data_IF_616292670131
#
_entry.id   IF_616292670131
#
_cell.length_a   1.000
_cell.length_b   1.000
_cell.length_c   1.000
_cell.angle_alpha   90.00
_cell.angle_beta   90.00
_cell.angle_gamma   90.00
#
_symmetry.space_group_name_H-M   'P 1'
#
loop_
_entity.id
_entity.type
_entity.pdbx_description
1 polymer ?
#
# COMPACT_ATOMS: atom_id res chain seq x y z
N UNK A 1 -3.26 -7.93 0.01
CA UNK A 1 -3.90 -6.88 -1.19
C UNK A 1 -2.90 -7.91 -2.32
N UNK A 2 -3.76 -8.29 -3.52
CA UNK A 2 -3.15 -8.54 -4.38
C UNK A 2 -1.97 -8.10 -5.38
N UNK A 3 -1.18 -8.68 -6.24
CA UNK A 3 -0.43 -8.21 -7.04
C UNK A 3 -0.84 -7.11 -8.13
N UNK A 4 -1.59 -7.49 -9.08
CA UNK A 4 -2.07 -6.69 -10.18
C UNK A 4 -3.07 -5.52 -9.21
N UNK A 5 -3.43 -5.98 -8.73
CA UNK A 5 -4.03 -4.10 -7.16
C UNK A 5 -3.16 -3.39 -7.17
N UNK A 6 -1.99 -3.83 -7.17
CA UNK A 6 -1.15 -2.92 -6.89
C UNK A 6 -0.47 -2.04 -7.81
N UNK A 7 -0.38 -3.14 -9.01
CA UNK A 7 0.45 -2.49 -9.84
C UNK A 7 -0.94 -1.29 -10.46
N UNK A 8 -2.08 -1.69 -10.33
CA UNK A 8 -3.01 -0.64 -10.80
C UNK A 8 -3.27 0.42 -10.56
N UNK A 9 -2.93 0.35 -8.87
CA UNK A 9 -2.87 1.57 -7.86
C UNK A 9 -1.80 2.58 -8.54
N UNK A 10 -0.32 2.13 -8.47
CA UNK A 10 0.49 2.45 -8.86
C UNK A 10 0.88 3.27 -10.77
N UNK A 11 0.06 2.45 -11.64
CA UNK A 11 -0.09 3.07 -12.67
C UNK A 11 -1.03 3.79 -12.99
N UNK A 12 -2.05 3.83 -12.29
CA UNK A 12 -3.10 4.73 -12.80
C UNK A 12 -2.82 5.68 -11.68
N UNK A 13 -2.00 5.95 -10.23
CA UNK A 13 -2.30 7.25 -9.50
C UNK A 13 -3.17 6.98 -8.79
N UNK A 14 -3.75 5.94 -8.22
CA UNK A 14 -5.27 5.78 -7.78
C UNK A 14 -5.42 6.28 -5.99
N UNK A 15 -5.88 8.10 -6.16
CA UNK A 15 -6.54 7.77 -4.51
C UNK A 15 -6.93 6.82 -4.10
N UNK A 16 -6.43 6.02 -3.04
CA UNK A 16 -6.85 4.79 -2.32
C UNK A 16 -6.72 4.93 -0.70
N UNK A 17 -7.11 4.41 0.08
CA UNK A 17 -6.34 4.43 1.57
C UNK A 17 -5.88 2.86 1.43
N UNK A 18 -4.77 2.95 1.96
CA UNK A 18 -3.81 1.50 1.99
C UNK A 18 -3.52 1.62 3.38
N UNK A 19 -3.61 0.87 4.22
CA UNK A 19 -2.75 0.20 5.42
C UNK A 19 -2.16 -0.94 5.64
N UNK A 20 -1.02 -0.89 6.49
CA UNK A 20 -0.96 -1.72 7.43
C UNK A 20 -0.71 -2.07 8.84
N UNK A 21 -0.72 -2.71 9.08
CA UNK A 21 -0.88 -3.00 10.99
C UNK A 21 -1.89 -1.84 11.22
N UNK A 22 -2.98 -1.27 10.90
CA UNK A 22 -3.76 -0.21 10.69
C UNK A 22 -2.95 0.98 11.39
N UNK A 23 -1.87 1.05 10.59
CA UNK A 23 -1.41 1.95 10.17
C UNK A 23 -1.44 2.48 8.83
N UNK A 24 -1.90 3.96 8.29
CA UNK A 24 -2.16 4.66 7.13
C UNK A 24 -0.55 4.62 6.32
N UNK A 25 -0.45 3.75 5.01
CA UNK A 25 0.92 3.93 4.09
C UNK A 25 0.50 4.34 2.82
N UNK A 26 1.83 4.92 2.14
CA UNK A 26 1.49 4.86 0.64
C UNK A 26 2.35 3.96 0.05
N UNK A 27 2.35 3.28 -1.31
CA UNK A 27 3.36 2.37 -1.39
C UNK A 27 4.22 3.30 -2.84
N UNK A 28 5.36 3.01 -2.46
CA UNK A 28 6.36 3.36 -3.27
C UNK A 28 6.84 2.68 -4.56
N UNK A 29 6.81 1.66 -4.05
CA UNK A 29 7.76 0.57 -5.33
C UNK A 29 6.91 -0.50 -5.06
N UNK A 30 7.11 -2.06 -5.94
CA UNK A 30 6.39 -3.43 -5.81
C UNK A 30 7.60 -4.27 -6.56
N UNK A 31 8.59 -4.98 -5.37
CA UNK A 31 9.09 -5.95 -6.23
C UNK A 31 8.57 -7.43 -6.23
N UNK A 32 7.97 -8.18 -6.83
CA UNK A 32 7.49 -9.83 -6.72
C UNK A 32 6.41 -9.56 -5.65
N UNK A 33 6.47 -9.89 -4.56
CA UNK A 33 6.08 -9.88 -3.43
C UNK A 33 5.76 -9.07 -2.28
N UNK A 34 7.08 -7.65 -2.55
CA UNK A 34 7.41 -6.92 -1.16
C UNK A 34 7.17 -6.13 -2.14
N UNK A 35 6.58 -5.08 -0.86
CA UNK A 35 6.40 -3.86 -1.52
C UNK A 35 6.92 -2.51 -0.50
N UNK A 36 7.65 -1.85 -1.00
CA UNK A 36 7.98 -0.73 -0.49
C UNK A 36 7.13 0.47 -0.14
N UNK A 37 6.65 0.78 1.42
CA UNK A 37 5.57 1.87 2.00
C UNK A 37 6.13 2.50 2.72
N UNK A 38 5.60 3.48 2.90
CA UNK A 38 6.19 4.74 3.80
C UNK A 38 4.80 4.99 4.52
N UNK A 39 4.78 5.08 6.07
CA UNK A 39 4.36 5.42 6.97
C UNK A 39 4.18 6.91 7.08
N UNK A 40 2.29 7.20 6.63
CA UNK A 40 1.95 8.51 6.61
C UNK A 40 2.36 9.53 7.78
N UNK A 41 1.83 8.32 9.15
CA UNK A 41 2.26 9.33 10.45
C UNK A 41 3.53 9.65 10.74
N UNK A 42 4.45 9.04 10.28
CA UNK A 42 6.00 9.36 10.82
C UNK A 42 6.66 9.32 9.86
N UNK A 43 6.55 9.09 8.04
CA UNK A 43 7.73 9.21 7.36
C UNK A 43 8.35 7.82 7.42
N UNK A 44 8.42 6.66 8.04
CA UNK A 44 9.32 5.57 7.88
C UNK A 44 9.11 4.93 6.44
N UNK A 45 9.70 4.18 6.18
CA UNK A 45 10.10 3.54 5.03
C UNK A 45 9.92 1.70 5.52
N UNK A 46 9.19 1.15 4.80
CA UNK A 46 9.60 -0.38 5.09
C UNK A 46 9.21 -1.40 3.98
N UNK A 47 9.97 -2.12 4.06
CA UNK A 47 9.55 -3.53 3.07
C UNK A 47 8.89 -4.82 3.54
N UNK A 48 7.67 -4.56 3.19
CA UNK A 48 6.42 -5.61 3.35
C UNK A 48 5.93 -6.46 2.45
N UNK A 49 5.17 -7.70 3.06
CA UNK A 49 4.88 -8.35 1.93
C UNK A 49 3.50 -7.50 1.85
N UNK A 50 3.05 -8.18 0.37
CA UNK A 50 1.82 -7.12 -0.14
C UNK A 50 0.71 -8.13 0.26
N UNK A 51 0.41 -9.51 0.86
CA UNK A 51 0.10 -10.25 1.52
C UNK A 51 -0.82 -9.14 2.98
N UNK A 52 -0.01 -8.73 3.12
CA UNK A 52 -0.39 -7.78 4.62
C UNK A 52 -0.76 -6.36 4.12
N UNK A 53 -0.88 -6.17 3.02
CA UNK A 53 -1.41 -4.47 3.01
C UNK A 53 -2.68 -4.77 2.58
N UNK A 54 -4.19 -3.64 2.75
CA UNK A 54 -5.26 -4.01 2.29
C UNK A 54 -5.61 -2.48 2.72
N UNK A 55 -6.99 -2.04 1.65
CA UNK A 55 -7.64 -0.84 1.38
C UNK A 55 -9.02 -0.94 2.15
N UNK A 56 -8.80 0.01 2.60
CA UNK A 56 -10.09 0.47 3.79
C UNK A 56 -11.29 1.44 2.66
N UNK A 57 -12.28 1.03 2.14
CA UNK A 57 -13.10 2.05 1.52
C UNK A 57 -13.90 2.54 2.71
N UNK A 58 -13.43 3.98 3.07
CA UNK A 58 -14.01 4.83 4.39
C UNK A 58 -15.45 5.45 3.85
N UNK A 59 -16.06 5.16 2.22
CA UNK A 59 -16.97 6.10 2.03
C UNK A 59 -18.56 5.03 1.56
N UNK A 60 -18.53 4.11 2.09
CA UNK A 60 -19.91 3.30 2.07
C UNK A 60 -20.99 3.84 2.85
#
# INVERSE_FOLDING_TARGET
>A
MDLKRVYSILDNKEKCDIFYDDRPVWIQGVNENIAKVGFIDNFEEKDVFIDDLYERNLYN
#
